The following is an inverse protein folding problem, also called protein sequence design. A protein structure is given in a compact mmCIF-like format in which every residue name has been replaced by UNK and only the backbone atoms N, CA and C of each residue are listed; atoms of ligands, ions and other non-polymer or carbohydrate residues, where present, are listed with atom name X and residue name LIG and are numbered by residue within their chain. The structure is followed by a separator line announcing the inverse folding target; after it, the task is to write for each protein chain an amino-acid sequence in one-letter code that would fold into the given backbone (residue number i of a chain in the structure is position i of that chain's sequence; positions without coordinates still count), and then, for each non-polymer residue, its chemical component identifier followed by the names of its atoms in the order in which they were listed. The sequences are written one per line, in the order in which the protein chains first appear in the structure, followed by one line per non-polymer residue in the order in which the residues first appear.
data_IF_360073588757
#
_entry.id   IF_360073588757
#
_cell.length_a   1.000
_cell.length_b   1.000
_cell.length_c   1.000
_cell.angle_alpha   90.00
_cell.angle_beta   90.00
_cell.angle_gamma   90.00
#
_symmetry.space_group_name_H-M   'P 1'
#
loop_
_entity.id
_entity.type
_entity.pdbx_description
1 polymer ?
#
# COMPACT_ATOMS: atom_id res chain seq x y z
N UNK A 1 31.09 10.14 -1.33
CA UNK A 1 31.08 9.40 -0.12
C UNK A 1 32.12 9.05 0.73
N UNK A 2 32.49 9.53 2.12
CA UNK A 2 33.79 8.69 2.95
C UNK A 2 33.03 7.09 3.06
N UNK A 3 34.03 5.97 3.21
CA UNK A 3 33.62 4.82 3.70
C UNK A 3 33.84 5.15 4.96
N UNK A 4 32.45 4.29 6.09
CA UNK A 4 32.68 4.72 7.32
C UNK A 4 33.63 3.76 8.47
N UNK A 5 34.86 2.88 7.34
CA UNK A 5 35.91 1.60 7.83
C UNK A 5 36.91 2.15 7.45
N UNK A 6 37.41 3.09 6.22
CA UNK A 6 38.45 3.01 6.00
C UNK A 6 38.50 4.87 5.23
N UNK A 7 37.69 5.44 5.38
CA UNK A 7 37.76 7.02 4.99
C UNK A 7 37.80 7.84 3.89
N UNK A 8 37.90 6.22 2.79
CA UNK A 8 38.06 6.46 1.32
C UNK A 8 36.94 7.23 0.81
N UNK A 9 37.10 7.93 -0.39
CA UNK A 9 36.18 8.74 -1.17
C UNK A 9 35.57 8.02 -2.15
N UNK A 10 34.61 7.59 -1.98
CA UNK A 10 33.92 6.26 -3.00
C UNK A 10 32.55 7.09 -3.84
N UNK A 11 32.47 6.89 -5.28
CA UNK A 11 31.46 7.33 -5.83
C UNK A 11 29.99 7.29 -4.88
N UNK A 12 29.08 8.22 -5.58
CA UNK A 12 27.49 8.48 -4.49
C UNK A 12 27.14 7.19 -4.94
N UNK A 13 27.10 6.42 -6.29
CA UNK A 13 26.18 5.37 -6.39
C UNK A 13 27.44 3.73 -6.14
N UNK A 14 28.44 3.65 -5.58
CA UNK A 14 29.35 2.66 -5.22
C UNK A 14 28.67 1.97 -4.15
N UNK A 15 28.08 0.62 -4.20
CA UNK A 15 27.61 -0.35 -3.15
C UNK A 15 28.79 -0.53 -1.96
N UNK A 16 30.08 -0.81 -2.76
CA UNK A 16 31.28 -1.57 -2.20
C UNK A 16 32.02 -0.58 -1.79
N UNK A 17 32.79 -0.23 -0.86
CA UNK A 17 34.10 0.51 -0.82
C UNK A 17 35.45 0.18 -1.44
N UNK A 18 35.56 0.64 -2.96
CA UNK A 18 36.50 0.18 -3.80
C UNK A 18 38.07 0.04 -3.31
N UNK A 19 38.18 0.58 -2.07
CA UNK A 19 39.64 0.56 -1.63
C UNK A 19 39.22 -0.91 -0.61
N UNK A 20 38.26 -0.76 0.63
CA UNK A 20 38.51 -1.95 1.53
C UNK A 20 37.16 -2.93 1.14
N UNK A 21 36.44 -2.64 0.63
CA UNK A 21 35.46 -3.83 -0.02
C UNK A 21 34.42 -3.52 1.23
N UNK A 22 34.49 -2.96 1.87
CA UNK A 22 32.89 -2.90 2.69
C UNK A 22 31.88 -2.38 2.13
N UNK A 23 30.58 -2.96 2.60
CA UNK A 23 29.51 -2.07 2.42
C UNK A 23 29.23 -0.55 2.78
N UNK A 24 29.29 0.13 1.75
CA UNK A 24 28.84 1.67 2.35
C UNK A 24 27.57 2.25 1.67
N UNK A 25 26.73 1.81 1.19
CA UNK A 25 25.17 1.73 0.81
C UNK A 25 24.48 0.45 0.74
N UNK A 26 23.57 0.67 1.95
CA UNK A 26 22.43 -0.59 2.33
C UNK A 26 21.61 -0.92 0.78
N UNK A 27 22.20 -2.08 0.46
CA UNK A 27 21.18 -2.07 -0.52
C UNK A 27 19.53 -2.34 -0.20
N UNK A 28 18.63 -1.26 -1.16
CA UNK A 28 17.58 -1.14 -0.94
C UNK A 28 16.72 -2.43 -0.48
N UNK A 29 16.14 -1.95 0.34
CA UNK A 29 15.24 -3.72 0.45
C UNK A 29 14.86 -4.10 -0.16
N UNK A 30 14.94 -5.81 -1.13
CA UNK A 30 14.49 -6.44 -1.93
C UNK A 30 13.07 -6.49 -1.47
N UNK A 31 12.13 -6.06 -2.68
CA UNK A 31 10.36 -6.22 -2.61
C UNK A 31 10.56 -7.42 -1.90
N UNK A 32 9.94 -7.84 -1.14
CA UNK A 32 9.14 -9.01 -0.01
C UNK A 32 7.86 -9.19 -0.51
N UNK A 33 7.02 -10.26 -0.53
CA UNK A 33 6.22 -10.81 -1.22
C UNK A 33 5.08 -9.71 -0.11
N UNK A 34 5.73 -9.78 1.37
CA UNK A 34 4.66 -8.98 2.25
C UNK A 34 4.83 -7.34 1.59
N UNK A 35 6.05 -6.71 1.25
CA UNK A 35 5.94 -5.22 1.19
C UNK A 35 4.79 -4.81 -0.10
N UNK A 36 5.08 -6.07 -1.60
CA UNK A 36 4.29 -5.94 -2.41
C UNK A 36 2.70 -5.85 -1.96
N UNK A 37 2.48 -7.03 -1.39
CA UNK A 37 1.20 -7.05 -0.78
C UNK A 37 0.61 -5.83 0.55
N UNK A 38 1.36 -5.23 1.16
CA UNK A 38 1.36 -3.62 1.42
C UNK A 38 0.90 -3.11 0.44
N UNK A 39 1.97 -2.50 -0.67
CA UNK A 39 1.49 -1.67 -2.02
C UNK A 39 0.14 -1.73 -2.07
N UNK A 40 -0.13 -3.17 -2.86
CA UNK A 40 -1.55 -3.38 -3.43
C UNK A 40 -2.49 -2.92 -2.30
N UNK A 41 -2.41 -3.51 -1.21
CA UNK A 41 -3.86 -3.44 -0.13
C UNK A 41 -3.18 -1.55 0.07
N UNK A 42 -2.92 -1.11 0.53
CA UNK A 42 -2.39 -0.03 0.67
C UNK A 42 -2.93 1.62 0.09
N UNK A 43 -2.26 1.03 -1.51
CA UNK A 43 -2.80 1.95 -2.56
C UNK A 43 -3.39 1.14 -3.33
N UNK A 44 -3.70 0.38 -3.88
CA UNK A 44 -4.61 -0.30 -5.34
C UNK A 44 -6.07 -0.38 -4.79
N UNK A 45 -6.42 -1.49 -3.80
CA UNK A 45 -7.45 -1.66 -3.08
C UNK A 45 -8.75 -0.19 -3.26
N UNK A 46 -8.22 0.82 -2.26
CA UNK A 46 -8.84 2.22 -1.75
C UNK A 46 -9.53 2.55 -3.30
N UNK A 47 -8.23 2.33 -4.68
CA UNK A 47 -9.09 3.00 -5.52
C UNK A 47 -10.53 1.81 -6.17
N UNK A 48 -9.85 0.58 -5.57
CA UNK A 48 -11.17 -0.45 -6.31
C UNK A 48 -12.31 -0.75 -5.28
N UNK A 49 -12.49 -0.05 -3.91
CA UNK A 49 -13.46 0.36 -3.36
C UNK A 49 -13.94 1.70 -4.12
N UNK A 50 -13.66 2.28 -4.63
CA UNK A 50 -14.52 3.78 -5.29
C UNK A 50 -15.05 3.18 -6.20
N UNK A 51 -14.25 2.69 -6.91
CA UNK A 51 -15.00 2.21 -8.39
C UNK A 51 -16.20 1.16 -8.10
N UNK A 52 -15.96 0.41 -6.88
CA UNK A 52 -17.33 -0.19 -6.66
C UNK A 52 -18.86 0.39 -6.32
N UNK A 53 -18.05 2.19 -5.70
CA UNK A 53 -19.42 2.75 -5.18
C UNK A 53 -20.35 3.12 -6.42
N UNK A 54 -19.64 3.45 -7.23
CA UNK A 54 -20.03 3.89 -8.57
C UNK A 54 -21.91 3.12 -8.72
N UNK A 55 -21.56 1.62 -9.28
CA UNK A 55 -22.79 0.83 -9.72
C UNK A 55 -24.18 1.08 -8.04
N UNK A 56 -23.40 1.35 -6.74
CA UNK A 56 -23.97 0.89 -5.92
C UNK A 56 -24.91 2.33 -5.38
N UNK A 57 -24.21 3.45 -5.75
CA UNK A 57 -25.01 4.76 -6.07
C UNK A 57 -25.99 4.89 -6.60
N UNK A 58 -25.26 4.50 -8.27
CA UNK A 58 -26.15 4.27 -9.16
C UNK A 58 -27.88 3.70 -8.68
N UNK A 59 -27.92 2.44 -8.70
CA UNK A 59 -28.66 1.92 -7.67
C UNK A 59 -29.54 2.44 -6.17
N UNK A 60 -28.77 3.00 -6.03
CA UNK A 60 -29.30 4.32 -5.04
C UNK A 60 -30.73 5.19 -5.07
N UNK A 61 -29.92 5.72 -6.29
CA UNK A 61 -30.23 6.65 -7.07
C UNK A 61 -32.06 6.28 -8.00
N UNK A 62 -32.21 5.01 -8.17
CA UNK A 62 -33.05 4.93 -8.97
C UNK A 62 -34.22 5.07 -7.86
N UNK A 63 -36.02 5.40 -9.26
CA UNK A 63 -37.07 5.44 -8.35
C UNK A 63 -37.51 3.86 -7.41
N UNK A 64 -37.19 3.32 -7.80
CA UNK A 64 -37.98 1.80 -7.48
C UNK A 64 -37.37 1.68 -6.15
N UNK A 65 -37.81 1.32 -5.16
CA UNK A 65 -37.84 1.21 -3.53
C UNK A 65 -36.72 0.07 -2.92
N UNK A 66 -37.52 -0.66 -4.14
CA UNK A 66 -37.07 -2.14 -3.97
C UNK A 66 -35.14 -2.38 -4.03
N UNK A 67 -35.08 -1.55 -5.16
CA UNK A 67 -33.91 -1.17 -6.02
C UNK A 67 -32.77 -0.61 -5.12
N UNK A 68 -33.89 0.50 -4.58
CA UNK A 68 -32.52 1.55 -3.57
C UNK A 68 -32.74 0.73 -2.28
N UNK A 69 -33.73 -0.02 -1.42
CA UNK A 69 -32.82 -0.73 -0.42
C UNK A 69 -31.77 -1.41 -0.56
N UNK A 70 -31.48 -2.20 -1.43
CA UNK A 70 -30.53 -3.25 -1.83
C UNK A 70 -29.24 -2.03 -2.02
N UNK A 71 -29.62 -1.21 -3.02
CA UNK A 71 -28.32 -0.11 -3.23
C UNK A 71 -27.84 0.24 -1.77
N UNK A 72 -28.71 0.61 -1.38
CA UNK A 72 -28.41 1.26 0.53
C UNK A 72 -27.75 -0.16 1.56
N UNK A 73 -28.28 -1.58 1.29
CA UNK A 73 -27.57 -2.28 1.89
C UNK A 73 -26.35 -2.37 1.24
N UNK A 74 -25.54 -2.73 0.12
CA UNK A 74 -24.68 -2.61 -0.76
C UNK A 74 -23.65 -1.74 0.13
N UNK A 75 -24.03 -0.32 -0.33
CA UNK A 75 -23.29 0.68 0.45
C UNK A 75 -23.17 0.49 1.92
N UNK A 76 -23.59 0.14 2.70
CA UNK A 76 -23.42 -0.45 4.38
C UNK A 76 -22.32 -1.67 4.29
N UNK A 77 -22.36 -2.60 3.50
CA UNK A 77 -21.31 -3.39 3.48
C UNK A 77 -20.09 -3.17 3.45
N UNK A 78 -20.39 -2.40 1.81
CA UNK A 78 -18.61 -1.55 1.37
C UNK A 78 -18.05 -0.84 2.19
N UNK A 79 -19.06 -0.07 3.40
CA UNK A 79 -18.09 0.85 3.60
C UNK A 79 -17.75 0.24 5.35
N UNK A 80 -18.29 -0.73 5.69
CA UNK A 80 -18.05 -1.55 6.87
C UNK A 80 -16.58 -2.50 6.19
N UNK A 81 -16.81 -3.18 5.09
CA UNK A 81 -16.00 -3.88 4.70
C UNK A 81 -14.59 -2.91 4.61
N UNK A 82 -14.33 -1.81 3.66
CA UNK A 82 -13.02 -0.37 3.60
C UNK A 82 -12.45 -0.18 5.33
N UNK A 83 -13.76 0.10 6.15
CA UNK A 83 -12.86 0.26 7.51
C UNK A 83 -12.40 -0.54 8.02
N UNK A 84 -12.46 -2.26 8.17
CA UNK A 84 -12.11 -3.21 8.60
C UNK A 84 -10.72 -3.46 7.21
N UNK A 85 -10.80 -3.34 6.27
CA UNK A 85 -9.30 -2.88 5.28
C UNK A 85 -8.19 -2.15 6.01
N UNK A 86 -8.65 -1.01 5.91
CA UNK A 86 -7.76 0.36 6.58
C UNK A 86 -7.17 -0.52 7.91
N UNK A 87 -8.37 -0.94 9.38
CA UNK A 87 -8.16 -1.22 10.36
C UNK A 87 -7.09 -2.57 9.91
N UNK A 88 -6.93 -3.03 9.45
CA UNK A 88 -6.07 -4.15 9.08
C UNK A 88 -4.67 -3.80 8.47
N UNK A 89 -4.89 -2.70 7.59
CA UNK A 89 -3.75 -2.17 6.91
C UNK A 89 -2.66 -1.25 8.02
N UNK A 90 -3.31 -0.61 8.96
CA UNK A 90 -2.50 0.09 9.62
C UNK A 90 -1.89 -1.55 11.42
N UNK A 91 -2.39 -2.16 11.64
CA UNK A 91 -2.15 -2.65 12.08
C UNK A 91 -0.76 -3.94 11.27
N UNK A 92 -0.51 -3.98 9.91
CA UNK A 92 0.27 -4.83 9.56
C UNK A 92 1.17 -3.34 9.27
N UNK A 93 1.21 -2.08 8.56
CA UNK A 93 2.08 -1.06 9.03
C UNK A 93 2.96 -0.81 10.01
N UNK A 94 2.52 -1.25 11.23
CA UNK A 94 3.01 -1.11 13.08
C UNK A 94 4.17 -2.30 12.89
N UNK A 95 3.72 -3.81 11.95
CA UNK A 95 4.67 -5.14 12.51
C UNK A 95 5.87 -5.08 11.31
N UNK A 96 5.32 -4.24 10.19
CA UNK A 96 7.02 -3.66 9.05
C UNK A 96 7.26 -2.84 9.73
#
# INVERSE_FOLDING_TARGET
MKCPKCEAENPEYAPHCQKCGCLIKESYPRANTLSIVGIVIGFIMPFVFLLALLPEIYLYTRPEQSVKKRGKKFIEVTLVLFVVMIIVWAFINKVI
#
